data_IF_893790363375
#
_entry.id   IF_893790363375
#
_cell.length_a   1.000
_cell.length_b   1.000
_cell.length_c   1.000
_cell.angle_alpha   90.00
_cell.angle_beta   90.00
_cell.angle_gamma   90.00
#
_symmetry.space_group_name_H-M   'P 1'
#
loop_
_entity.id
_entity.type
_entity.pdbx_description
1 polymer ?
#
# COMPACT_ATOMS: atom_id res chain seq x y z
N UNK A 1 35.79 18.80 20.44
CA UNK A 1 34.62 18.83 20.45
C UNK A 1 34.01 18.19 19.17
N UNK A 2 34.19 16.72 19.51
CA UNK A 2 33.37 15.91 19.19
C UNK A 2 31.63 15.67 18.67
N UNK A 3 31.39 16.20 18.05
CA UNK A 3 29.78 16.24 18.26
C UNK A 3 29.46 14.60 18.36
N UNK A 4 28.67 14.66 19.10
CA UNK A 4 27.81 13.54 19.44
C UNK A 4 26.75 13.37 18.00
N UNK A 5 26.91 12.10 17.52
CA UNK A 5 25.62 11.80 16.50
C UNK A 5 24.69 11.26 17.78
N UNK A 6 23.54 11.94 18.53
CA UNK A 6 22.67 11.43 18.94
C UNK A 6 22.19 9.87 18.32
N UNK A 7 22.37 8.98 18.89
CA UNK A 7 21.99 7.63 18.61
C UNK A 7 20.33 7.66 18.19
N UNK A 8 19.47 7.01 17.49
CA UNK A 8 18.53 7.23 16.76
C UNK A 8 17.39 6.71 18.22
N UNK A 9 16.63 6.93 18.87
CA UNK A 9 16.26 5.93 19.84
C UNK A 9 14.83 5.52 18.63
N UNK A 10 14.58 4.18 18.38
CA UNK A 10 13.10 3.65 17.97
C UNK A 10 11.84 4.02 18.62
N UNK A 11 11.92 4.83 19.86
CA UNK A 11 10.65 4.72 20.35
C UNK A 11 10.00 5.78 20.94
N UNK A 12 11.18 6.48 20.20
CA UNK A 12 11.02 8.37 20.05
C UNK A 12 10.00 7.91 18.54
N UNK A 13 10.66 7.77 17.78
CA UNK A 13 10.16 7.15 16.19
C UNK A 13 8.84 7.33 16.28
N UNK A 14 8.24 6.11 17.20
CA UNK A 14 7.20 5.52 17.26
C UNK A 14 5.98 6.31 18.12
N UNK A 15 6.70 7.24 18.59
CA UNK A 15 6.09 8.53 19.34
C UNK A 15 5.48 9.27 18.50
N UNK A 16 6.98 9.67 18.00
CA UNK A 16 6.66 10.70 16.65
C UNK A 16 5.43 10.28 15.55
N UNK A 17 5.81 8.79 15.54
CA UNK A 17 4.80 8.47 14.38
C UNK A 17 3.18 8.58 14.52
N UNK A 18 2.80 7.81 15.88
CA UNK A 18 1.78 8.36 16.16
C UNK A 18 1.47 9.79 16.47
N UNK A 19 1.91 10.92 16.83
CA UNK A 19 1.59 12.40 17.07
C UNK A 19 1.30 12.77 15.84
N UNK A 20 2.22 12.47 14.68
CA UNK A 20 1.46 12.85 13.23
C UNK A 20 0.38 12.33 12.87
N UNK A 21 -0.52 10.91 12.84
CA UNK A 21 -1.05 10.41 13.06
C UNK A 21 -2.39 11.00 13.08
N UNK A 22 -2.71 11.30 14.76
CA UNK A 22 -3.34 12.25 15.04
C UNK A 22 -4.04 13.85 14.51
N UNK A 23 -2.55 13.63 14.19
CA UNK A 23 -2.94 15.54 13.46
C UNK A 23 -3.55 14.89 11.68
N UNK A 24 -2.99 14.27 11.34
CA UNK A 24 -3.49 13.89 10.05
C UNK A 24 -5.24 13.60 9.69
N UNK A 25 -5.84 14.29 9.13
CA UNK A 25 -7.05 13.98 8.86
C UNK A 25 -7.59 12.98 8.40
N UNK A 26 -6.92 12.20 7.22
CA UNK A 26 -7.19 11.22 7.19
C UNK A 26 -7.32 9.62 7.82
N UNK A 27 -6.77 9.67 9.29
CA UNK A 27 -6.61 9.05 10.06
C UNK A 27 -7.85 9.10 11.01
N UNK A 28 -8.23 10.41 10.76
CA UNK A 28 -9.60 10.69 11.45
C UNK A 28 -10.73 10.42 10.93
N UNK A 29 -10.76 10.16 9.53
CA UNK A 29 -11.59 10.43 8.63
C UNK A 29 -11.88 8.82 8.79
N UNK A 30 -11.48 7.70 8.52
CA UNK A 30 -11.06 6.72 8.40
C UNK A 30 -10.88 5.99 9.87
N UNK A 31 -10.48 6.47 10.96
CA UNK A 31 -10.15 5.58 12.31
C UNK A 31 -8.65 4.82 12.04
N UNK A 32 -8.51 4.78 12.95
CA UNK A 32 -6.87 3.70 13.20
C UNK A 32 -7.01 2.34 13.36
N UNK A 33 -8.12 2.05 14.42
CA UNK A 33 -8.56 0.68 14.88
C UNK A 33 -10.25 0.79 14.96
N UNK A 34 -11.07 1.80 15.62
CA UNK A 34 -12.41 1.43 15.29
C UNK A 34 -12.76 2.75 15.22
N UNK A 35 -13.91 3.36 14.51
CA UNK A 35 -14.86 4.11 14.09
C UNK A 35 -14.30 4.34 12.65
N UNK A 36 -14.24 5.98 12.83
CA UNK A 36 -14.40 6.88 11.56
C UNK A 36 -15.46 7.80 11.11
N UNK A 37 -14.93 8.83 10.56
CA UNK A 37 -16.45 10.14 11.05
C UNK A 37 -16.72 9.47 9.07
N UNK A 38 -16.28 8.84 8.52
CA UNK A 38 -16.81 8.31 7.49
C UNK A 38 -17.63 7.19 7.51
N UNK A 39 -17.56 6.49 8.28
CA UNK A 39 -18.01 5.25 8.48
C UNK A 39 -19.34 5.90 9.21
N UNK A 40 -19.30 6.44 10.33
CA UNK A 40 -20.79 7.34 11.13
C UNK A 40 -21.52 7.95 9.47
N UNK A 41 -21.04 8.96 8.65
CA UNK A 41 -21.79 9.25 7.79
C UNK A 41 -22.18 8.56 7.10
N UNK A 42 -21.83 8.01 6.55
CA UNK A 42 -22.27 6.08 5.70
C UNK A 42 -23.12 5.30 6.82
N UNK A 43 -22.88 5.21 7.43
CA UNK A 43 -24.25 4.78 8.62
C UNK A 43 -25.27 5.34 8.62
N UNK A 44 -25.42 6.68 8.69
CA UNK A 44 -25.93 7.56 8.55
C UNK A 44 -26.76 8.21 7.60
N UNK A 45 -25.83 8.08 6.32
CA UNK A 45 -26.61 9.36 5.24
C UNK A 45 -26.22 8.45 4.26
N UNK A 46 -25.84 7.30 4.46
CA UNK A 46 -25.60 5.69 3.01
C UNK A 46 -24.05 6.65 2.03
N UNK A 47 -24.81 6.19 0.85
CA UNK A 47 -23.74 6.96 -0.09
C UNK A 47 -23.96 8.19 -0.62
N UNK A 48 -24.62 8.95 -0.21
CA UNK A 48 -24.96 10.39 -0.48
C UNK A 48 -24.28 10.96 0.65
N UNK A 49 -24.19 10.77 1.83
CA UNK A 49 -24.01 11.66 2.85
C UNK A 49 -21.97 10.99 2.49
N UNK A 50 -21.49 9.94 1.81
CA UNK A 50 -20.37 10.08 1.68
C UNK A 50 -19.65 10.86 0.26
N UNK A 51 -20.85 10.78 -0.64
CA UNK A 51 -20.40 11.79 -1.72
C UNK A 51 -20.22 13.37 -1.59
N UNK A 52 -21.44 13.81 -0.88
CA UNK A 52 -21.39 15.13 -0.32
C UNK A 52 -19.99 15.08 0.46
N UNK A 53 -19.69 14.71 1.61
CA UNK A 53 -18.46 14.52 2.57
C UNK A 53 -17.39 14.72 1.35
N UNK A 54 -17.09 14.03 0.38
CA UNK A 54 -15.97 13.66 -0.63
C UNK A 54 -15.45 15.22 -1.63
N UNK A 55 -16.97 15.80 -1.64
CA UNK A 55 -17.25 17.12 -2.56
C UNK A 55 -16.74 18.27 -1.26
N UNK A 56 -17.26 17.90 -0.38
CA UNK A 56 -16.40 19.35 0.51
C UNK A 56 -14.96 19.03 1.23
N UNK A 57 -14.65 17.88 1.79
CA UNK A 57 -13.28 17.74 2.21
C UNK A 57 -12.42 17.32 1.32
N UNK A 58 -12.75 16.51 0.62
CA UNK A 58 -11.82 15.34 -0.32
C UNK A 58 -11.22 16.60 -1.79
N UNK A 59 -12.15 17.18 -2.17
CA UNK A 59 -11.68 17.64 -3.43
C UNK A 59 -10.47 18.71 -3.29
N UNK A 60 -10.16 19.26 -2.67
CA UNK A 60 -8.90 20.54 -2.40
C UNK A 60 -8.15 19.53 -2.03
N UNK A 61 -8.29 18.06 -1.76
CA UNK A 61 -6.73 16.92 -1.52
C UNK A 61 -6.42 16.61 -2.74
N UNK A 62 -6.88 16.63 -3.62
CA UNK A 62 -6.92 16.11 -5.08
C UNK A 62 -5.83 17.02 -6.20
N UNK A 63 -5.33 15.98 -6.47
CA UNK A 63 -4.78 17.18 -7.73
C UNK A 63 -6.28 16.96 -8.83
N UNK A 64 -6.17 17.81 -10.31
CA UNK A 64 -7.04 19.05 -10.56
C UNK A 64 -8.68 18.51 -10.09
N UNK A 65 -8.68 18.71 -8.89
CA UNK A 65 -10.23 18.60 -8.31
C UNK A 65 -10.58 17.30 -8.33
N UNK A 66 -9.85 16.16 -8.73
CA UNK A 66 -10.52 14.76 -9.19
C UNK A 66 -10.56 14.70 -10.03
N UNK A 67 -10.55 15.40 -11.25
CA UNK A 67 -10.83 15.26 -12.38
C UNK A 67 -9.24 14.46 -13.51
N UNK A 68 -8.25 14.79 -13.12
CA UNK A 68 -7.28 14.21 -13.46
C UNK A 68 -5.50 14.37 -12.85
N UNK A 69 -5.70 12.67 -12.45
CA UNK A 69 -4.27 12.75 -11.84
C UNK A 69 -3.19 12.97 -12.54
N UNK A 70 -2.04 13.01 -11.53
CA UNK A 70 -0.74 14.07 -11.41
C UNK A 70 0.48 12.87 -11.70
N UNK A 71 1.50 13.06 -12.57
CA UNK A 71 2.42 12.56 -13.08
C UNK A 71 3.39 12.69 -12.17
N UNK A 72 3.38 11.70 -10.98
CA UNK A 72 4.24 11.93 -10.14
C UNK A 72 6.03 11.88 -10.27
N UNK A 73 6.79 12.39 -10.31
CA UNK A 73 8.30 11.88 -10.56
C UNK A 73 8.84 11.58 -9.45
N UNK A 74 10.15 11.47 -9.64
CA UNK A 74 11.11 11.33 -8.20
C UNK A 74 11.38 12.52 -7.37
N UNK A 75 11.53 13.99 -7.78
CA UNK A 75 11.81 15.11 -7.98
C UNK A 75 10.68 14.80 -6.51
N UNK A 76 9.43 14.84 -6.58
CA UNK A 76 8.22 15.11 -6.16
C UNK A 76 8.19 14.15 -4.88
N UNK A 77 9.16 12.67 -4.96
CA UNK A 77 8.74 11.99 -4.07
C UNK A 77 9.94 12.05 -2.98
N UNK A 78 10.88 13.17 -3.66
CA UNK A 78 12.62 13.24 -2.73
C UNK A 78 11.86 14.24 -2.02
N UNK A 79 10.85 15.25 -2.04
CA UNK A 79 10.49 16.98 -1.82
C UNK A 79 9.51 15.89 -0.73
N UNK A 80 8.96 14.90 -1.07
CA UNK A 80 7.56 14.68 -0.09
C UNK A 80 8.47 13.96 1.34
N UNK A 81 9.67 13.28 1.17
CA UNK A 81 10.16 12.08 1.75
C UNK A 81 10.90 13.26 2.74
N UNK A 82 11.30 14.21 2.52
CA UNK A 82 12.22 14.98 3.32
C UNK A 82 11.41 15.91 4.31
N UNK A 83 10.38 16.20 3.71
CA UNK A 83 8.89 16.63 4.54
C UNK A 83 8.54 15.75 5.57
N UNK A 84 8.37 14.32 5.22
CA UNK A 84 7.85 13.24 6.63
C UNK A 84 9.18 13.22 7.37
N UNK A 85 10.43 12.90 6.86
CA UNK A 85 11.45 12.79 7.61
C UNK A 85 11.41 13.72 8.45
N UNK A 86 11.69 15.55 8.12
CA UNK A 86 11.50 15.96 9.15
C UNK A 86 10.40 16.01 10.11
N UNK A 87 9.22 15.35 10.20
CA UNK A 87 8.00 15.43 10.63
C UNK A 87 8.14 14.62 11.87
N UNK A 88 8.97 13.29 11.06
CA UNK A 88 9.29 12.47 12.41
C UNK A 88 10.60 12.31 13.34
N UNK A 89 11.46 13.48 13.09
CA UNK A 89 12.58 14.35 13.77
C UNK A 89 13.55 13.08 13.29
N UNK A 90 13.70 12.57 11.95
CA UNK A 90 14.89 11.84 11.57
C UNK A 90 15.89 12.74 10.63
N UNK A 91 17.21 12.72 11.21
CA UNK A 91 17.88 13.30 10.44
C UNK A 91 19.28 13.95 9.70
N UNK A 92 19.19 12.43 8.96
CA UNK A 92 19.11 13.20 7.80
C UNK A 92 19.20 11.67 6.63
N UNK A 93 19.18 11.95 4.99
CA UNK A 93 18.89 11.02 3.62
C UNK A 93 18.98 9.69 3.49
N UNK A 94 19.52 8.79 4.42
CA UNK A 94 20.01 7.24 3.55
C UNK A 94 18.87 6.64 2.83
N UNK A 95 17.88 6.60 3.41
CA UNK A 95 16.53 6.37 3.13
C UNK A 95 15.87 6.61 1.06
N UNK A 96 16.68 7.89 0.74
CA UNK A 96 16.35 8.28 -0.21
C UNK A 96 16.95 7.29 -1.71
N UNK A 97 18.45 7.25 -1.14
CA UNK A 97 19.16 5.91 -2.14
C UNK A 97 18.85 4.65 -2.62
N UNK A 98 18.06 4.29 -1.71
CA UNK A 98 17.72 3.11 -1.95
C UNK A 98 16.32 2.62 -2.55
N UNK A 99 15.73 4.16 -2.38
CA UNK A 99 14.53 3.78 -3.12
C UNK A 99 14.47 4.12 -5.04
N UNK A 100 15.49 4.87 -5.40
CA UNK A 100 15.61 5.61 -6.59
C UNK A 100 15.74 4.57 -7.47
N UNK A 101 16.45 3.35 -7.42
CA UNK A 101 16.27 2.25 -8.58
C UNK A 101 15.41 1.33 -8.23
N UNK A 102 13.93 1.25 -6.89
CA UNK A 102 12.82 0.70 -7.37
C UNK A 102 11.70 1.87 -7.72
N UNK A 103 11.81 3.23 -7.57
CA UNK A 103 10.65 3.96 -8.29
C UNK A 103 10.76 4.16 -9.76
N UNK A 104 9.45 4.21 -9.56
CA UNK A 104 8.62 4.20 -10.94
C UNK A 104 7.93 5.52 -11.03
N UNK A 105 8.16 6.44 -11.75
CA UNK A 105 7.24 7.16 -12.49
C UNK A 105 5.98 6.56 -12.69
N UNK A 106 4.44 7.50 -11.90
CA UNK A 106 2.97 6.77 -11.99
C UNK A 106 2.43 7.83 -11.68
N UNK A 107 0.95 7.72 -12.41
CA UNK A 107 0.42 8.65 -12.52
C UNK A 107 -0.39 8.65 -10.77
N UNK A 108 -0.90 9.28 -10.18
CA UNK A 108 -1.46 9.56 -8.62
C UNK A 108 -2.63 10.57 -8.31
N UNK A 109 -3.70 10.63 -7.68
CA UNK A 109 -4.74 11.08 -8.20
C UNK A 109 -4.50 12.36 -6.53
N UNK A 110 -4.36 11.62 -5.72
CA UNK A 110 -4.25 12.25 -4.06
C UNK A 110 -3.11 13.18 -4.35
N UNK A 111 -2.99 14.43 -3.68
CA UNK A 111 -1.36 15.23 -3.50
C UNK A 111 -0.97 14.92 -2.24
N UNK A 112 -0.04 14.59 -2.72
CA UNK A 112 1.71 13.84 -2.00
C UNK A 112 1.49 14.37 -0.49
N UNK A 113 1.70 15.96 -0.41
CA UNK A 113 1.52 16.40 0.60
C UNK A 113 0.53 16.66 1.54
N UNK A 114 -0.79 16.02 0.81
CA UNK A 114 -1.99 15.47 1.61
C UNK A 114 -2.58 13.79 1.84
N UNK A 115 -1.05 13.43 1.95
CA UNK A 115 -1.36 11.77 2.38
C UNK A 115 -0.80 11.68 3.80
N UNK A 116 -1.04 10.37 4.07
CA UNK A 116 -0.74 10.06 5.83
C UNK A 116 0.76 9.75 4.76
N UNK A 117 1.40 9.58 6.65
CA UNK A 117 2.48 9.29 7.11
C UNK A 117 3.74 8.26 6.23
N UNK A 118 2.75 7.11 6.22
CA UNK A 118 3.53 6.62 5.59
C UNK A 118 3.06 6.28 4.14
N UNK A 119 2.26 7.94 3.60
CA UNK A 119 2.13 8.36 1.85
C UNK A 119 1.30 7.49 1.40
N UNK A 120 0.34 6.78 1.93
CA UNK A 120 -0.99 6.30 1.80
C UNK A 120 -1.93 7.11 1.93
N UNK A 121 -3.35 6.96 1.01
CA UNK A 121 -4.25 7.61 0.26
C UNK A 121 -5.43 7.28 1.37
N UNK A 122 -6.68 7.90 1.25
CA UNK A 122 -7.69 6.80 2.12
C UNK A 122 -8.26 5.50 1.65
N UNK A 123 -8.17 5.57 0.03
CA UNK A 123 -8.79 4.05 -0.20
C UNK A 123 -7.69 2.90 0.29
N UNK A 124 -6.36 3.72 0.47
CA UNK A 124 -5.30 2.07 1.01
C UNK A 124 -5.87 2.51 2.09
N UNK A 125 -6.42 3.28 3.50
CA UNK A 125 -6.43 3.03 4.76
C UNK A 125 -7.92 2.26 4.95
N UNK A 126 -8.78 2.92 4.19
CA UNK A 126 -10.37 1.86 3.88
C UNK A 126 -10.13 0.76 3.87
N UNK A 127 -9.55 -0.09 2.69
CA UNK A 127 -8.99 -1.21 2.37
C UNK A 127 -8.39 -2.06 3.37
N UNK A 128 -7.11 -1.55 4.14
CA UNK A 128 -6.70 -1.94 5.14
C UNK A 128 -7.92 -2.37 6.53
N UNK A 129 -8.79 -1.56 6.68
CA UNK A 129 -9.66 -2.37 7.33
C UNK A 129 -10.58 -3.05 7.01
N UNK A 130 -10.32 -4.46 7.63
CA UNK A 130 -10.95 -5.80 8.06
C UNK A 130 -12.52 -5.48 7.50
N UNK A 131 -13.20 -4.67 7.05
CA UNK A 131 -14.65 -4.56 7.32
C UNK A 131 -15.60 -4.10 6.14
N UNK A 132 -16.97 -5.08 5.80
CA UNK A 132 -17.69 -4.29 4.54
C UNK A 132 -17.97 -3.18 4.55
N UNK A 133 -17.90 -2.63 5.19
CA UNK A 133 -18.53 -1.32 5.10
C UNK A 133 -17.41 -0.01 4.57
N UNK A 134 -16.17 -0.78 5.25
CA UNK A 134 -14.82 0.49 4.30
C UNK A 134 -14.55 -0.18 2.95
N UNK A 135 -15.13 -1.71 2.29
CA UNK A 135 -14.70 -1.40 1.49
C UNK A 135 -16.31 -1.23 0.54
N UNK A 136 -17.11 -1.12 0.85
CA UNK A 136 -18.52 -0.06 0.01
C UNK A 136 -18.35 1.49 -0.25
N UNK A 137 -17.81 1.75 1.26
CA UNK A 137 -16.91 3.57 1.06
C UNK A 137 -16.01 3.63 -0.35
N UNK A 138 -14.69 2.81 -0.26
CA UNK A 138 -14.24 3.14 -1.16
C UNK A 138 -14.33 2.68 -2.12
N UNK A 139 -15.56 1.46 -2.62
CA UNK A 139 -15.83 1.99 -4.21
C UNK A 139 -16.77 3.05 -4.65
N UNK A 140 -17.47 3.40 -3.83
CA UNK A 140 -18.16 4.60 -3.74
C UNK A 140 -17.17 5.89 -3.82
N UNK A 141 -16.34 6.06 -3.32
CA UNK A 141 -14.88 6.94 -3.63
C UNK A 141 -14.41 6.40 -4.81
N UNK A 142 -14.23 5.31 -4.95
CA UNK A 142 -13.78 4.91 -6.54
C UNK A 142 -14.25 5.02 -7.92
N UNK A 143 -16.20 5.03 -7.64
CA UNK A 143 -16.79 5.18 -8.27
C UNK A 143 -16.26 6.72 -8.70
N UNK A 144 -16.70 7.63 -7.77
CA UNK A 144 -16.75 9.03 -7.74
C UNK A 144 -15.14 9.92 -8.16
N UNK A 145 -14.20 9.21 -7.66
CA UNK A 145 -12.63 9.66 -8.16
C UNK A 145 -11.66 8.21 -8.75
N UNK A 146 -12.30 7.81 -10.08
CA UNK A 146 -11.52 6.97 -10.62
C UNK A 146 -10.16 6.70 -10.47
N UNK A 147 -9.19 7.85 -10.68
CA UNK A 147 -8.10 8.24 -10.73
C UNK A 147 -7.10 7.86 -9.05
N UNK A 148 -7.70 7.54 -7.72
CA UNK A 148 -7.58 6.67 -7.40
C UNK A 148 -7.28 5.52 -7.03
N UNK A 149 -7.38 4.94 -8.29
CA UNK A 149 -6.63 3.35 -8.31
C UNK A 149 -5.46 3.68 -8.74
N UNK A 150 -5.00 4.60 -8.99
CA UNK A 150 -3.33 4.63 -9.68
C UNK A 150 -2.73 4.97 -8.74
N UNK A 151 -3.08 5.36 -7.58
CA UNK A 151 -2.31 5.89 -6.06
C UNK A 151 -1.52 4.77 -5.24
N UNK A 152 -0.04 4.74 -4.90
CA UNK A 152 0.35 3.76 -4.41
C UNK A 152 0.91 4.22 -3.35
N UNK A 153 1.47 3.45 -2.31
CA UNK A 153 2.38 3.41 -0.80
C UNK A 153 3.57 4.12 -1.20
N UNK A 154 3.73 5.57 -0.28
CA UNK A 154 5.07 5.76 -0.99
C UNK A 154 6.38 5.67 0.38
N UNK A 155 5.82 4.97 1.28
CA UNK A 155 6.23 5.27 2.69
C UNK A 155 7.09 3.74 2.42
N UNK A 156 8.22 3.49 3.03
CA UNK A 156 9.39 2.69 3.23
C UNK A 156 8.97 0.75 3.08
N UNK A 157 8.11 0.62 4.33
CA UNK A 157 7.59 -0.63 4.51
C UNK A 157 6.87 -0.74 3.28
N UNK A 158 5.90 -0.28 2.98
CA UNK A 158 4.35 -0.44 1.76
C UNK A 158 5.00 -0.18 0.65
N UNK A 159 6.33 0.80 0.27
CA UNK A 159 6.32 1.40 -0.71
C UNK A 159 5.99 0.41 -2.17
N UNK A 160 5.40 1.37 -3.03
CA UNK A 160 4.54 0.48 -4.20
C UNK A 160 3.34 -0.71 -4.11
N UNK A 161 3.35 -0.71 -2.89
CA UNK A 161 1.99 -1.17 -2.66
C UNK A 161 0.78 -0.45 -3.10
N UNK A 162 -0.25 -1.13 -4.08
CA UNK A 162 -1.64 -0.19 -4.26
C UNK A 162 -2.84 -0.96 -3.79
N UNK A 163 -4.00 -0.34 -4.17
CA UNK A 163 -5.18 -0.89 -3.79
C UNK A 163 -5.29 -2.21 -4.28
N UNK A 164 -4.75 -2.43 -5.57
CA UNK A 164 -5.22 -3.42 -6.54
C UNK A 164 -4.54 -4.40 -5.40
N UNK A 165 -3.60 -4.21 -5.33
CA UNK A 165 -2.85 -5.36 -3.85
C UNK A 165 -3.69 -5.99 -2.75
N UNK A 166 -4.62 -4.58 -2.46
CA UNK A 166 -5.00 -4.65 -1.39
C UNK A 166 -6.02 -5.69 -1.38
N UNK A 167 -6.81 -5.36 -2.59
CA UNK A 167 -8.03 -6.03 -2.84
C UNK A 167 -7.92 -7.36 -2.94
N UNK A 168 -6.73 -8.08 -3.79
CA UNK A 168 -6.31 -9.13 -3.72
C UNK A 168 -6.47 -9.98 -2.44
N UNK A 169 -5.53 -9.33 -1.86
CA UNK A 169 -5.33 -10.10 -0.33
C UNK A 169 -6.79 -10.48 0.18
N UNK A 170 -7.62 -9.82 0.00
CA UNK A 170 -8.70 -9.80 1.13
C UNK A 170 -10.06 -10.48 0.04
N UNK A 171 -9.02 -10.78 -0.78
CA UNK A 171 -10.12 -11.66 -1.88
C UNK A 171 -11.74 -10.86 -2.31
N UNK A 172 -11.45 -9.53 -2.34
CA UNK A 172 -12.72 -8.80 -2.91
C UNK A 172 -12.51 -8.83 -4.18
N UNK A 173 -13.22 -9.61 -4.91
CA UNK A 173 -13.43 -9.56 -6.41
C UNK A 173 -14.10 -8.02 -7.44
N UNK A 174 -15.26 -7.84 -6.55
CA UNK A 174 -15.68 -6.35 -7.03
C UNK A 174 -14.75 -5.11 -6.82
N UNK A 175 -14.01 -5.17 -5.90
CA UNK A 175 -13.09 -4.20 -5.73
C UNK A 175 -11.97 -4.10 -6.70
N UNK A 176 -11.70 -5.70 -6.94
CA UNK A 176 -10.24 -5.93 -8.09
C UNK A 176 -10.90 -5.35 -9.56
N UNK A 177 -12.39 -5.92 -9.91
CA UNK A 177 -12.59 -5.37 -11.00
C UNK A 177 -12.86 -3.95 -11.19
N UNK A 178 -13.54 -3.22 -9.82
CA UNK A 178 -13.64 -1.76 -10.00
C UNK A 178 -12.57 -0.83 -10.08
N UNK A 179 -11.32 -1.49 -9.56
CA UNK A 179 -9.84 -1.04 -9.51
C UNK A 179 -9.69 -0.66 -10.75
N UNK A 180 -9.34 -2.12 -11.76
CA UNK A 180 -9.59 -2.21 -13.19
C UNK A 180 -9.99 -1.61 -13.96
N UNK A 181 -10.99 -1.70 -13.62
CA UNK A 181 -12.13 -0.43 -15.10
C UNK A 181 -11.78 0.76 -15.09
N UNK A 182 -11.20 1.68 -13.20
CA UNK A 182 -10.44 2.28 -13.10
C UNK A 182 -8.77 2.74 -13.80
N UNK A 183 -8.33 1.81 -14.24
CA UNK A 183 -6.95 1.29 -15.27
C UNK A 183 -5.65 1.73 -13.99
N UNK A 184 -6.12 0.63 -13.19
CA UNK A 184 -5.19 0.83 -11.78
C UNK A 184 -3.77 0.03 -13.00
N UNK A 185 -2.94 0.52 -12.45
CA UNK A 185 -1.87 -0.53 -13.14
C UNK A 185 -1.85 -2.04 -12.60
N UNK A 186 -2.02 -2.84 -13.74
CA UNK A 186 -2.21 -4.18 -13.39
C UNK A 186 -0.91 -5.02 -13.25
N UNK A 187 0.03 -4.37 -13.47
CA UNK A 187 1.40 -4.57 -13.40
C UNK A 187 2.43 -3.60 -12.11
N UNK A 188 1.63 -2.95 -11.02
CA UNK A 188 2.55 -2.38 -10.31
C UNK A 188 3.39 -3.11 -9.62
N UNK A 189 4.13 -2.36 -8.78
CA UNK A 189 5.03 -3.66 -8.11
C UNK A 189 5.16 -2.94 -6.46
N UNK A 190 4.54 -4.00 -5.74
CA UNK A 190 4.80 -3.69 -4.21
C UNK A 190 6.17 -3.98 -3.40
N UNK A 191 6.78 -2.71 -3.37
CA UNK A 191 8.29 -3.68 -3.53
C UNK A 191 9.20 -2.74 -1.82
N UNK A 192 7.81 -2.52 -1.16
CA UNK A 192 8.43 -1.67 0.22
C UNK A 192 9.13 -3.07 1.47
N UNK A 193 9.88 -2.49 2.33
CA UNK A 193 10.57 -3.76 3.36
C UNK A 193 9.73 -4.57 3.30
N UNK A 194 8.49 -4.69 3.96
CA UNK A 194 7.40 -5.33 4.37
C UNK A 194 7.56 -6.90 3.04
N UNK A 195 7.54 -6.45 2.17
CA UNK A 195 7.14 -7.33 0.72
C UNK A 195 8.90 -8.46 0.75
N UNK A 196 9.82 -8.18 1.33
CA UNK A 196 11.20 -8.53 1.22
C UNK A 196 11.50 -9.61 2.19
N UNK A 197 12.26 -10.55 1.21
CA UNK A 197 12.25 -11.74 2.22
C UNK A 197 13.48 -11.26 3.30
N UNK A 198 13.16 -11.87 4.62
CA UNK A 198 14.44 -11.58 5.90
C UNK A 198 15.82 -11.18 5.75
N UNK A 199 16.44 -12.55 5.59
CA UNK A 199 17.70 -12.42 5.07
C UNK A 199 18.39 -10.96 3.98
N UNK A 200 17.08 -10.67 3.83
CA UNK A 200 18.16 -9.38 2.57
C UNK A 200 17.53 -7.98 3.62
N UNK A 201 16.51 -8.05 4.17
CA UNK A 201 16.18 -6.83 4.98
C UNK A 201 17.93 -6.71 6.17
N UNK A 202 18.42 -8.22 6.60
CA UNK A 202 19.37 -8.00 6.66
C UNK A 202 20.86 -7.38 6.62
N UNK A 203 20.92 -7.67 5.26
CA UNK A 203 22.40 -7.43 3.67
C UNK A 203 22.05 -6.78 3.46
N UNK A 204 21.34 -6.38 2.70
CA UNK A 204 20.95 -4.76 1.57
C UNK A 204 22.00 -5.63 0.63
N UNK A 205 21.77 -6.89 0.05
CA UNK A 205 22.47 -7.38 -1.08
C UNK A 205 21.72 -8.09 -1.62
N UNK A 206 21.35 -7.98 -3.09
CA UNK A 206 20.95 -8.61 -3.96
C UNK A 206 22.18 -9.85 -4.57
N UNK A 207 22.74 -10.89 -4.33
CA UNK A 207 23.49 -11.72 -4.06
C UNK A 207 23.42 -13.06 -4.25
N UNK A 208 22.97 -13.82 -5.10
CA UNK A 208 22.60 -15.13 -5.48
C UNK A 208 22.07 -15.34 -4.01
N UNK A 209 20.94 -15.26 -3.79
CA UNK A 209 19.97 -15.82 -2.96
C UNK A 209 19.29 -17.06 -3.26
N UNK A 210 19.95 -18.42 -2.23
CA UNK A 210 19.69 -19.60 -1.62
C UNK A 210 19.23 -19.31 -0.86
N UNK A 211 18.48 -18.28 0.06
CA UNK A 211 18.27 -18.52 1.72
C UNK A 211 16.87 -18.69 1.66
N UNK A 212 16.90 -18.60 2.88
CA UNK A 212 14.95 -19.46 3.27
C UNK A 212 14.36 -18.16 3.14
N UNK A 213 12.92 -18.10 2.37
CA UNK A 213 12.29 -17.26 1.57
C UNK A 213 11.52 -16.78 2.97
N UNK A 214 11.81 -17.61 4.06
CA UNK A 214 11.08 -16.66 5.31
C UNK A 214 10.93 -15.45 5.64
N UNK A 215 9.80 -14.43 5.47
CA UNK A 215 9.97 -13.01 5.20
C UNK A 215 7.71 -12.66 5.74
N UNK A 216 7.97 -12.07 6.31
CA UNK A 216 6.08 -11.50 6.48
C UNK A 216 5.72 -10.84 4.77
N UNK A 217 5.00 -11.68 4.60
CA UNK A 217 4.37 -11.57 2.69
C UNK A 217 5.22 -11.51 1.80
N UNK A 218 6.31 -12.27 1.41
CA UNK A 218 7.03 -12.37 0.55
C UNK A 218 6.02 -12.68 -0.82
N UNK A 219 5.36 -12.41 -1.80
CA UNK A 219 4.11 -12.99 -2.62
C UNK A 219 4.50 -12.54 -4.13
N UNK A 220 6.13 -12.09 -4.71
CA UNK A 220 6.49 -11.78 -5.76
C UNK A 220 5.77 -10.36 -6.24
N UNK A 221 6.02 -9.20 -5.82
CA UNK A 221 5.97 -7.76 -5.86
C UNK A 221 4.55 -7.64 -6.90
N UNK A 222 4.00 -8.40 -7.64
CA UNK A 222 3.02 -8.55 -8.78
C UNK A 222 1.48 -8.57 -8.64
N UNK A 223 0.22 -7.77 -8.76
CA UNK A 223 -1.08 -8.51 -8.66
C UNK A 223 -1.02 -9.66 -8.69
N UNK A 224 -1.10 -10.21 -9.89
CA UNK A 224 -0.99 -11.68 -10.53
C UNK A 224 -0.09 -12.73 -9.62
N UNK A 225 0.86 -12.22 -9.14
CA UNK A 225 1.88 -13.30 -8.05
C UNK A 225 0.91 -13.03 -6.90
N UNK A 226 0.36 -12.42 -6.14
CA UNK A 226 -0.35 -12.15 -4.84
C UNK A 226 -1.42 -12.81 -5.16
N UNK A 227 -2.24 -12.94 -6.29
CA UNK A 227 -3.77 -13.41 -6.59
C UNK A 227 -3.53 -15.25 -6.54
N UNK A 228 -2.07 -15.87 -7.36
CA UNK A 228 -1.88 -17.31 -7.25
C UNK A 228 -1.21 -17.56 -5.93
N UNK A 229 -0.44 -16.95 -5.38
CA UNK A 229 -0.19 -17.27 -3.65
C UNK A 229 -1.08 -17.12 -3.20
N UNK A 230 -2.94 -16.75 -3.18
CA UNK A 230 -3.57 -16.97 -2.15
C UNK A 230 -4.67 -17.62 -2.34
N UNK A 231 -4.34 -18.44 -4.49
CA UNK A 231 -5.28 -19.51 -4.75
C UNK A 231 -6.52 -18.71 -5.85
N UNK A 232 -6.41 -17.99 -5.30
CA UNK A 232 -7.58 -17.05 -6.01
C UNK A 232 -7.83 -16.72 -7.78
N UNK A 233 -8.22 -18.18 -8.07
CA UNK A 233 -8.00 -18.26 -9.77
C UNK A 233 -9.30 -17.19 -10.20
N UNK A 234 -10.57 -16.59 -9.71
CA UNK A 234 -11.20 -15.74 -10.48
C UNK A 234 -10.62 -14.48 -10.62
N UNK A 235 -9.62 -14.22 -9.39
CA UNK A 235 -9.28 -12.64 -9.86
C UNK A 235 -7.78 -12.98 -10.67
N UNK A 236 -7.22 -14.11 -10.28
CA UNK A 236 -6.20 -14.33 -11.30
C UNK A 236 -6.33 -14.12 -12.75
N UNK A 237 -7.96 -15.09 -13.07
CA UNK A 237 -8.32 -14.75 -14.89
C UNK A 237 -8.40 -13.43 -14.90
N UNK A 238 -9.19 -12.50 -13.55
CA UNK A 238 -9.62 -11.18 -14.38
C UNK A 238 -8.21 -10.71 -14.71
N UNK A 239 -7.33 -10.86 -13.58
CA UNK A 239 -5.99 -9.90 -13.72
C UNK A 239 -5.12 -10.04 -15.35
N UNK A 240 -5.15 -11.56 -15.76
CA UNK A 240 -4.68 -11.77 -17.03
C UNK A 240 -5.94 -11.36 -18.36
N UNK A 241 -7.39 -11.10 -18.28
CA UNK A 241 -8.03 -10.55 -19.03
C UNK A 241 -7.39 -8.84 -19.04
N UNK A 242 -6.80 -8.69 -17.95
CA UNK A 242 -6.47 -6.59 -18.01
C UNK A 242 -4.97 -6.87 -18.77
N UNK A 243 -4.92 -7.34 -19.25
CA UNK A 243 -3.12 -7.64 -20.02
C UNK A 243 -2.10 -8.00 -18.18
N UNK A 244 -2.78 -8.39 -17.18
CA UNK A 244 -0.82 -9.06 -16.69
C UNK A 244 -0.48 -10.25 -17.16
N UNK A 245 0.41 -9.75 -17.29
CA UNK A 245 2.08 -10.89 -17.51
C UNK A 245 2.53 -11.43 -17.07
N UNK A 246 2.22 -13.37 -16.45
CA UNK A 246 2.42 -13.90 -16.20
C UNK A 246 3.95 -14.20 -15.68
N UNK A 247 4.60 -13.89 -16.93
CA UNK A 247 6.21 -13.86 -16.75
C UNK A 247 7.32 -12.88 -16.43
N UNK A 248 6.51 -12.01 -15.96
CA UNK A 248 7.41 -10.74 -14.80
C UNK A 248 7.51 -11.29 -14.12
N UNK A 249 9.28 -10.74 -13.72
CA UNK A 249 10.66 -11.28 -12.74
C UNK A 249 10.19 -10.06 -11.92
N UNK A 250 10.21 -10.60 -10.24
CA UNK A 250 10.62 -9.68 -9.41
C UNK A 250 12.02 -9.25 -9.18
N UNK A 251 12.33 -8.37 -8.17
CA UNK A 251 13.54 -7.57 -7.50
C UNK A 251 14.37 -8.93 -7.60
N UNK A 252 14.19 -10.23 -7.60
CA UNK A 252 15.09 -11.33 -7.57
C UNK A 252 15.04 -11.92 -8.53
N UNK A 253 14.65 -11.66 -9.44
CA UNK A 253 14.50 -12.66 -10.52
C UNK A 253 13.08 -14.01 -10.62
N UNK A 254 12.19 -14.13 -9.81
CA UNK A 254 11.54 -15.21 -9.72
C UNK A 254 10.35 -14.50 -10.27
N UNK A 255 9.64 -15.42 -11.07
CA UNK A 255 8.42 -15.21 -11.35
C UNK A 255 7.26 -15.58 -10.82
N UNK A 256 5.81 -15.67 -11.13
CA UNK A 256 4.71 -16.58 -10.61
C UNK A 256 4.83 -17.65 -10.38
N UNK A 257 5.61 -18.69 -10.67
CA UNK A 257 5.94 -19.83 -11.11
C UNK A 257 6.77 -20.50 -9.73
N UNK A 258 7.46 -19.86 -9.24
CA UNK A 258 8.95 -19.65 -8.51
C UNK A 258 7.53 -19.15 -6.86
N UNK A 259 7.00 -18.18 -7.64
CA UNK A 259 6.54 -17.60 -5.90
C UNK A 259 5.18 -18.91 -5.40
N UNK A 260 4.70 -19.40 -6.86
CA UNK A 260 3.88 -20.62 -5.98
C UNK A 260 4.47 -21.61 -5.84
N UNK A 261 5.72 -21.49 -6.27
CA UNK A 261 6.71 -23.24 -5.46
C UNK A 261 7.15 -22.52 -3.88
N UNK A 262 7.48 -22.02 -4.12
CA UNK A 262 7.97 -21.45 -2.45
C UNK A 262 6.81 -20.97 -1.86
N UNK A 263 5.77 -20.62 -1.53
CA UNK A 263 4.64 -20.77 -1.06
C UNK A 263 4.18 -21.87 -0.59
N UNK A 264 3.95 -23.01 -1.89
CA UNK A 264 3.45 -23.95 -1.20
C UNK A 264 4.43 -25.07 -0.55
N UNK A 265 5.58 -24.81 0.13
CA UNK A 265 6.27 -25.22 0.78
C UNK A 265 5.99 -24.25 2.26
N UNK A 266 5.92 -23.26 2.08
CA UNK A 266 5.65 -22.69 3.49
C UNK A 266 4.13 -22.68 3.65
N UNK A 267 3.36 -23.21 2.99
CA UNK A 267 1.83 -23.60 3.28
C UNK A 267 1.77 -24.87 4.38
N UNK A 268 3.08 -25.51 4.71
CA UNK A 268 2.69 -26.27 5.87
C UNK A 268 3.17 -25.47 6.93
N UNK A 269 2.86 -24.25 7.32
CA UNK A 269 3.03 -23.28 8.14
C UNK A 269 1.20 -22.75 8.36
N UNK A 270 0.82 -22.46 7.46
CA UNK A 270 -0.57 -21.15 7.57
C UNK A 270 -1.67 -22.50 7.94
N UNK A 271 -1.49 -23.97 8.48
CA UNK A 271 -2.25 -24.90 9.18
C UNK A 271 -2.12 -24.46 10.35
N UNK A 272 -1.70 -23.52 11.24
CA UNK A 272 -1.35 -23.49 12.63
C UNK A 272 -2.10 -22.60 12.94
N UNK A 273 -2.07 -21.24 12.39
CA UNK A 273 -3.30 -19.70 13.00
C UNK A 273 -4.67 -19.98 12.70
N UNK A 274 -4.99 -20.84 12.49
CA UNK A 274 -6.51 -21.04 12.59
C UNK A 274 -7.03 -22.63 13.85
N UNK A 275 -5.99 -22.90 14.77
CA UNK A 275 -5.76 -24.13 15.80
C UNK A 275 -5.33 -23.22 17.42
N UNK A 276 -5.03 -22.42 17.31
CA UNK A 276 -4.63 -21.40 18.01
C UNK A 276 -5.20 -20.72 18.49
N UNK A 277 -6.78 -19.87 18.09
CA UNK A 277 -7.31 -18.56 17.98
C UNK A 277 -8.59 -19.29 18.89
N UNK A 278 -9.00 -20.74 18.92
CA UNK A 278 -9.94 -20.89 19.56
C UNK A 278 -9.74 -21.98 20.55
N UNK A 279 -9.09 -21.22 21.22
CA UNK A 279 -10.01 -21.93 22.89
C UNK A 279 -9.35 -20.79 23.78
#
# INVERSE_FOLDING_TARGET
LTTIQLAFDPDEKWSNLYREREKNHLYKWVGVRKGGELISIYERDGEDGVLKFADEKMTSMLYGEGNEPHQIKFQDYVKWKKGVNVQLGLSDVNGVEMQESKFKEHKALWKLNKRGVEGENIIHLLLNREQQVCYEIARILLKRYPGLAHDVYMGDEMFGQSALHLAIVHDDYETVQLLLQNNADVNARACGNFFLPEDFKATNKVTDYQGDFAGYAYYGEYPLAFAACFGNKDIYDLLIQYGANPNLQDSFGNTILHMCVINYSSVSFKRRFTHEARE
#
